data_IF_959015108363
#
_entry.id   IF_959015108363
#
_cell.length_a   1.000
_cell.length_b   1.000
_cell.length_c   1.000
_cell.angle_alpha   90.00
_cell.angle_beta   90.00
_cell.angle_gamma   90.00
#
_symmetry.space_group_name_H-M   'P 1'
#
loop_
_entity.id
_entity.type
_entity.pdbx_description
1 polymer ?
#
# COMPACT_ATOMS: atom_id res chain seq x y z
N UNK A 1 -9.13 -2.83 -36.65
CA UNK A 1 -8.68 -2.00 -35.43
C UNK A 1 -8.09 -0.60 -35.79
N UNK A 2 -8.67 -0.32 -34.59
CA UNK A 2 -8.30 1.52 -35.05
C UNK A 2 -7.10 1.64 -35.14
N UNK A 3 -6.51 2.13 -36.25
CA UNK A 3 -5.23 2.82 -36.71
C UNK A 3 -4.83 4.04 -36.06
N UNK A 4 -4.23 4.07 -34.66
CA UNK A 4 -4.35 5.32 -34.05
C UNK A 4 -3.16 5.89 -34.87
N UNK A 5 -2.84 7.29 -35.00
CA UNK A 5 -1.88 8.08 -35.81
C UNK A 5 -0.25 7.88 -35.14
N UNK A 6 0.85 7.67 -35.32
CA UNK A 6 1.98 7.28 -34.87
C UNK A 6 2.33 8.42 -34.18
N UNK A 7 1.52 9.81 -34.55
CA UNK A 7 2.28 10.71 -33.63
C UNK A 7 1.43 10.89 -32.04
N UNK A 8 0.11 9.77 -32.27
CA UNK A 8 -0.21 9.80 -30.35
C UNK A 8 0.42 8.47 -30.06
N UNK A 9 0.87 7.39 -30.64
CA UNK A 9 1.51 6.22 -29.84
C UNK A 9 2.94 7.59 -29.63
N UNK A 10 3.68 8.11 -30.10
CA UNK A 10 5.02 8.38 -29.62
C UNK A 10 4.47 9.56 -28.52
N UNK A 11 3.43 10.04 -28.89
CA UNK A 11 3.43 11.36 -27.32
C UNK A 11 2.75 10.13 -26.28
N UNK A 12 1.83 9.44 -26.29
CA UNK A 12 1.70 8.19 -25.21
C UNK A 12 3.05 7.81 -24.25
N UNK A 13 3.90 7.59 -25.24
CA UNK A 13 5.22 6.71 -24.31
C UNK A 13 5.77 8.04 -24.16
N UNK A 14 6.13 8.97 -24.44
CA UNK A 14 6.63 10.48 -24.41
C UNK A 14 6.30 10.86 -22.54
N UNK A 15 4.65 11.05 -23.00
CA UNK A 15 3.95 11.24 -21.28
C UNK A 15 3.92 10.42 -20.76
N UNK A 16 4.04 9.24 -20.60
CA UNK A 16 4.35 7.57 -19.80
C UNK A 16 5.80 7.83 -19.10
N UNK A 17 6.94 8.00 -20.26
CA UNK A 17 8.04 8.28 -19.26
C UNK A 17 8.34 9.68 -19.03
N UNK A 18 7.61 11.00 -18.64
CA UNK A 18 7.65 11.62 -18.23
C UNK A 18 6.84 11.70 -16.64
N UNK A 19 5.61 10.80 -16.50
CA UNK A 19 5.03 10.27 -15.75
C UNK A 19 5.99 9.65 -14.58
N UNK A 20 6.91 8.15 -15.09
CA UNK A 20 7.94 7.72 -14.64
C UNK A 20 9.21 8.57 -13.79
N UNK A 21 8.94 9.56 -14.73
CA UNK A 21 10.57 10.87 -13.94
C UNK A 21 10.31 11.08 -13.15
N UNK A 22 8.77 11.68 -12.88
CA UNK A 22 8.11 12.48 -11.77
C UNK A 22 8.23 11.48 -10.31
N UNK A 23 7.63 10.31 -11.07
CA UNK A 23 7.55 9.36 -9.70
C UNK A 23 8.76 9.37 -9.08
N UNK A 24 9.40 8.68 -9.79
CA UNK A 24 10.85 8.46 -8.88
C UNK A 24 11.57 10.00 -8.61
N UNK A 25 11.23 11.03 -9.11
CA UNK A 25 11.70 12.29 -8.17
C UNK A 25 11.03 12.53 -6.99
N UNK A 26 9.92 11.71 -7.40
CA UNK A 26 8.76 11.97 -5.78
C UNK A 26 9.12 11.16 -4.41
N UNK A 27 9.73 9.63 -4.78
CA UNK A 27 9.95 8.56 -4.30
C UNK A 27 11.31 9.04 -3.51
N UNK A 28 12.35 9.54 -4.62
CA UNK A 28 14.01 10.03 -4.05
C UNK A 28 13.74 10.89 -2.99
N UNK A 29 13.07 11.94 -2.93
CA UNK A 29 12.82 13.26 -1.91
C UNK A 29 12.16 12.24 -0.66
N UNK A 30 11.01 11.58 -1.36
CA UNK A 30 10.51 10.60 0.19
C UNK A 30 11.27 9.92 0.98
N UNK A 31 12.26 9.18 0.65
CA UNK A 31 13.31 8.34 1.28
C UNK A 31 14.12 9.45 1.54
N UNK A 32 14.78 10.30 1.37
CA UNK A 32 15.67 11.48 1.96
C UNK A 32 14.98 11.79 3.05
N UNK A 33 13.92 12.19 3.06
CA UNK A 33 13.06 12.87 4.13
C UNK A 33 12.32 11.91 5.46
N UNK A 34 11.70 10.26 4.97
CA UNK A 34 11.21 9.90 5.89
C UNK A 34 12.43 8.83 6.23
N UNK A 35 12.21 8.57 7.88
CA UNK A 35 12.77 7.00 8.15
C UNK A 35 12.28 6.00 7.60
N UNK A 36 13.46 4.90 7.50
CA UNK A 36 12.94 3.79 6.37
C UNK A 36 12.44 2.71 7.60
N UNK A 37 11.08 1.96 7.02
CA UNK A 37 10.89 0.90 8.05
C UNK A 37 11.29 -0.18 7.81
N UNK A 38 11.51 -0.97 8.80
CA UNK A 38 12.36 -2.61 8.80
C UNK A 38 11.17 -3.34 8.33
N UNK A 39 12.14 -4.75 7.56
CA UNK A 39 11.03 -5.43 7.71
C UNK A 39 10.75 -6.90 9.10
N UNK A 40 9.48 -6.74 8.88
CA UNK A 40 8.86 -7.49 10.59
C UNK A 40 8.48 -6.39 11.41
N UNK A 41 9.05 -4.89 11.45
CA UNK A 41 8.13 -3.95 11.95
C UNK A 41 6.47 -3.82 11.94
N UNK A 42 5.84 -3.59 13.09
CA UNK A 42 4.60 -3.83 13.02
C UNK A 42 4.46 -1.67 12.96
N UNK A 43 3.01 -1.78 12.33
CA UNK A 43 2.89 -0.74 11.80
C UNK A 43 1.14 -0.75 11.89
N UNK A 44 0.59 0.56 11.94
CA UNK A 44 -0.72 1.09 11.61
C UNK A 44 -0.75 1.76 10.55
N UNK A 45 -2.05 1.15 9.78
CA UNK A 45 -2.21 2.32 8.16
C UNK A 45 -3.62 2.93 8.27
N UNK A 46 -3.38 3.97 8.53
CA UNK A 46 -4.84 4.65 8.05
C UNK A 46 -6.12 4.05 7.02
N UNK A 47 -6.98 3.56 7.50
CA UNK A 47 -7.69 3.28 6.34
C UNK A 47 -8.30 4.65 5.80
N UNK A 48 -8.49 4.68 4.38
CA UNK A 48 -9.13 5.37 3.72
C UNK A 48 -10.82 5.64 4.21
N UNK A 49 -11.52 6.26 4.36
CA UNK A 49 -13.02 6.59 5.02
C UNK A 49 -14.42 5.72 4.02
N UNK A 50 -13.58 5.79 2.23
CA UNK A 50 -14.19 5.31 1.29
C UNK A 50 -13.88 3.58 1.93
N UNK A 51 -13.16 3.11 2.09
CA UNK A 51 -12.71 1.62 2.53
C UNK A 51 -12.90 1.41 3.92
N UNK A 52 -13.72 1.96 4.91
CA UNK A 52 -13.91 2.02 6.22
C UNK A 52 -15.61 1.97 6.80
N UNK A 53 -16.03 0.58 7.13
CA UNK A 53 -17.59 0.30 7.52
C UNK A 53 -17.43 1.40 8.89
N UNK A 54 -18.60 1.84 8.89
CA UNK A 54 -19.01 2.78 10.20
C UNK A 54 -18.24 1.51 11.75
N UNK A 55 -18.05 0.77 11.75
CA UNK A 55 -18.11 -0.26 13.21
C UNK A 55 -15.81 0.06 12.96
N UNK A 56 -15.06 -0.41 11.34
CA UNK A 56 -14.18 -0.44 10.76
C UNK A 56 -13.46 0.83 12.19
N UNK A 57 -12.25 0.05 12.27
CA UNK A 57 -11.09 1.27 12.72
C UNK A 57 -10.34 2.07 11.96
N UNK A 58 -9.95 3.03 12.31
CA UNK A 58 -9.44 3.91 11.63
C UNK A 58 -8.30 3.60 11.18
N UNK A 59 -7.46 3.25 12.10
CA UNK A 59 -6.03 2.69 12.06
C UNK A 59 -5.80 1.17 12.04
N UNK A 60 -5.41 0.61 11.25
CA UNK A 60 -5.67 -0.67 10.88
C UNK A 60 -4.35 -1.57 10.92
N UNK A 61 -3.79 -2.41 11.98
CA UNK A 61 -2.46 -3.63 12.09
C UNK A 61 -2.01 -4.11 11.13
N UNK A 62 -0.92 -3.94 11.07
CA UNK A 62 0.20 -4.93 10.15
C UNK A 62 1.69 -4.49 10.15
N UNK A 63 2.04 -5.85 9.25
CA UNK A 63 3.35 -6.01 9.70
C UNK A 63 4.26 -5.76 8.29
N UNK A 64 5.31 -5.36 8.20
CA UNK A 64 5.93 -4.70 7.12
C UNK A 64 6.43 -6.50 6.60
N UNK A 65 6.34 -5.90 5.45
CA UNK A 65 6.53 -7.62 4.62
C UNK A 65 8.25 -7.33 3.71
N UNK A 66 7.63 -6.52 3.13
CA UNK A 66 9.14 -6.27 1.90
C UNK A 66 9.47 -4.59 1.66
N UNK A 67 10.02 -4.31 1.31
CA UNK A 67 10.64 -2.78 0.67
C UNK A 67 11.18 -3.35 -1.03
N UNK A 68 11.17 -2.28 -1.46
CA UNK A 68 11.13 -2.26 -3.20
C UNK A 68 10.85 -1.09 -3.18
N UNK A 69 12.17 -0.11 -3.94
CA UNK A 69 12.01 1.01 -4.77
C UNK A 69 11.57 2.29 -3.30
N UNK A 70 11.14 1.72 -2.09
CA UNK A 70 10.82 2.88 -1.20
C UNK A 70 9.03 2.67 -1.06
N UNK A 71 8.41 1.34 -1.79
CA UNK A 71 7.48 1.51 -1.32
C UNK A 71 7.48 0.18 -0.79
N UNK A 72 6.26 0.03 0.15
CA UNK A 72 6.24 -1.20 1.26
C UNK A 72 5.17 -2.06 1.32
N UNK A 73 5.15 -3.81 0.71
CA UNK A 73 4.42 -4.66 1.26
C UNK A 73 4.04 -4.96 2.39
N UNK A 74 3.14 -4.61 2.76
CA UNK A 74 2.20 -4.99 4.44
C UNK A 74 1.67 -6.14 4.76
N UNK A 75 1.66 -6.83 5.47
CA UNK A 75 0.88 -7.82 5.58
C UNK A 75 -0.30 -7.62 6.98
N UNK A 76 -1.27 -8.79 6.76
CA UNK A 76 -2.23 -8.61 8.43
C UNK A 76 -2.05 -10.25 8.47
N UNK A 77 -3.42 -10.26 9.88
CA UNK A 77 -4.21 -12.06 9.46
C UNK A 77 -4.77 -12.28 8.28
N UNK A 78 -5.38 -11.31 7.83
CA UNK A 78 -6.12 -11.91 6.58
C UNK A 78 -5.70 -12.29 5.52
N UNK A 79 -4.24 -11.63 5.16
CA UNK A 79 -3.13 -11.68 3.91
C UNK A 79 -2.49 -10.65 4.20
N UNK A 80 -2.06 -10.66 2.87
CA UNK A 80 -1.26 -9.74 2.17
C UNK A 80 -1.43 -8.67 1.96
N UNK A 81 -1.52 -7.56 1.99
CA UNK A 81 -2.35 -5.90 1.18
C UNK A 81 -1.49 -6.05 -0.18
N UNK A 82 -2.44 -5.89 -1.32
CA UNK A 82 -2.36 -5.71 -2.40
C UNK A 82 -1.65 -4.63 -3.05
N UNK A 83 -2.03 -3.76 -2.19
CA UNK A 83 -1.67 -2.46 -2.11
C UNK A 83 -0.18 -2.10 -1.92
N UNK A 84 0.56 -1.30 -2.61
CA UNK A 84 1.97 -0.78 -1.57
C UNK A 84 2.25 0.59 -1.17
N UNK A 85 2.53 0.51 -0.15
CA UNK A 85 2.94 1.89 0.91
C UNK A 85 3.93 2.89 1.27
N UNK A 86 3.55 4.06 0.51
CA UNK A 86 5.15 4.85 1.29
C UNK A 86 5.24 4.37 2.95
N UNK A 87 6.72 4.94 3.19
CA UNK A 87 6.83 5.31 4.85
C UNK A 87 5.87 6.40 5.11
N UNK A 88 5.24 7.07 4.70
CA UNK A 88 4.26 7.70 5.03
C UNK A 88 2.93 7.75 5.72
N UNK A 89 2.85 6.55 4.69
CA UNK A 89 1.48 5.80 5.55
C UNK A 89 1.48 5.18 6.10
N UNK A 90 2.48 4.88 6.72
CA UNK A 90 2.81 3.55 7.53
C UNK A 90 2.78 4.21 8.74
N UNK A 91 2.44 4.15 10.19
CA UNK A 91 2.68 4.70 11.60
C UNK A 91 3.53 3.48 12.19
N UNK A 92 4.72 3.29 12.56
CA UNK A 92 5.26 1.98 13.37
C UNK A 92 4.82 2.34 15.18
N UNK A 93 4.85 0.85 14.93
CA UNK A 93 4.84 0.49 16.51
C UNK A 93 5.53 0.03 16.98
N UNK A 94 5.67 -0.28 18.51
CA UNK A 94 6.94 -0.55 19.44
C UNK A 94 6.83 -1.72 19.46
N UNK A 95 5.08 -2.44 20.02
CA UNK A 95 5.07 -3.71 20.32
C UNK A 95 5.14 -4.53 19.32
N UNK A 96 5.04 -5.89 19.25
CA UNK A 96 5.27 -6.88 18.57
C UNK A 96 4.16 -7.34 18.69
N UNK A 97 2.90 -7.02 17.99
CA UNK A 97 1.78 -7.41 17.78
C UNK A 97 1.03 -8.57 16.95
N UNK A 98 2.18 -8.78 16.05
CA UNK A 98 1.42 -9.62 14.75
C UNK A 98 3.07 -10.07 14.68
N UNK A 99 3.69 -11.64 14.16
CA UNK A 99 4.96 -12.05 13.00
C UNK A 99 4.15 -11.77 11.69
N UNK A 100 5.52 -11.87 11.05
CA UNK A 100 5.47 -12.27 10.11
C UNK A 100 5.09 -13.97 9.38
N UNK A 101 5.08 -14.04 10.13
CA UNK A 101 4.87 -16.09 9.87
C UNK A 101 3.45 -16.29 10.02
N UNK A 102 2.95 -14.70 10.68
CA UNK A 102 1.29 -15.23 11.04
C UNK A 102 0.46 -14.56 10.02
N UNK A 103 0.64 -14.06 8.81
CA UNK A 103 0.35 -13.55 7.81
C UNK A 103 0.08 -14.44 6.43
N UNK A 104 -1.03 -14.90 5.71
CA UNK A 104 -1.28 -15.66 4.93
C UNK A 104 -0.71 -14.88 3.56
N UNK A 105 0.02 -16.02 2.87
CA UNK A 105 0.76 -15.33 1.40
C UNK A 105 -1.00 -15.00 0.62
N UNK A 106 -2.00 -15.09 0.27
CA UNK A 106 -3.04 -14.51 -0.43
C UNK A 106 -2.94 -12.95 -0.68
N UNK A 107 -3.16 -13.12 -1.62
CA UNK A 107 -3.04 -11.32 -1.66
C UNK A 107 -4.90 -10.43 -1.99
N UNK A 108 -5.02 -9.69 -0.77
CA UNK A 108 -6.30 -9.20 -0.53
C UNK A 108 -6.28 -8.01 -0.53
N UNK A 109 -7.38 -6.87 -1.11
CA UNK A 109 -7.54 -5.83 -1.43
C UNK A 109 -7.71 -5.16 0.27
N UNK A 110 -7.42 -4.09 1.01
CA UNK A 110 -7.03 -3.49 2.81
C UNK A 110 -8.50 -3.45 2.51
N UNK A 111 -9.47 -3.10 2.02
CA UNK A 111 -11.14 -3.06 2.33
C UNK A 111 -11.44 -4.71 2.39
N UNK A 112 -11.20 -5.23 1.87
CA UNK A 112 -11.44 -6.63 2.05
C UNK A 112 -11.05 -7.36 3.59
N UNK A 113 -9.60 -7.02 3.55
CA UNK A 113 -8.44 -7.30 5.06
C UNK A 113 -9.56 -6.32 5.91
N UNK A 114 -9.93 -5.73 5.86
CA UNK A 114 -10.62 -4.46 7.31
C UNK A 114 -11.94 -5.18 7.37
N UNK A 115 -12.71 -5.46 6.63
CA UNK A 115 -14.09 -5.93 6.71
C UNK A 115 -14.01 -7.42 7.49
N UNK A 116 -12.95 -8.13 6.84
CA UNK A 116 -12.80 -9.06 7.43
C UNK A 116 -12.03 -9.83 9.05
N UNK A 117 -11.51 -7.99 9.74
CA UNK A 117 -10.70 -8.41 10.64
C UNK A 117 -11.67 -7.97 11.62
N UNK A 118 -12.81 -7.30 11.60
CA UNK A 118 -13.93 -6.60 11.90
C UNK A 118 -15.25 -7.14 11.99
N UNK A 119 -15.32 -8.28 10.81
CA UNK A 119 -16.94 -8.69 10.68
C UNK A 119 -17.55 -7.63 9.99
N UNK A 120 -17.17 -6.29 9.68
CA UNK A 120 -17.87 -5.06 9.26
C UNK A 120 -18.62 -5.47 8.39
N UNK A 121 -19.75 -5.28 7.88
CA UNK A 121 -20.43 -5.00 6.59
C UNK A 121 -20.58 -3.45 5.90
N UNK A 122 -19.53 -3.04 5.67
CA UNK A 122 -18.68 -2.34 4.85
C UNK A 122 -19.88 -1.88 3.42
N UNK A 123 -20.23 -0.37 2.87
CA UNK A 123 -20.64 -0.17 2.14
C UNK A 123 -20.68 -1.77 0.55
N UNK A 124 -21.39 -2.05 0.62
CA UNK A 124 -21.52 -3.18 -0.92
C UNK A 124 -21.19 -2.48 -2.05
#
# INVERSE_FOLDING_TARGET
MKHFPETFIKARKEAASGQTRAATKMTRRSKKMLIPLQIGQNCTLRVPDVDRGPADPKNFLAVVMAECEGLYTVGCREGKLASKFTAADLQVISENLLSIDEVPDAEIPLRTAVTKATGGQGYV
#
